data_IF_544761590351
#
_entry.id   IF_544761590351
#
_cell.length_a   1.000
_cell.length_b   1.000
_cell.length_c   1.000
_cell.angle_alpha   90.00
_cell.angle_beta   90.00
_cell.angle_gamma   90.00
#
_symmetry.space_group_name_H-M   'P 1'
#
loop_
_entity.id
_entity.type
_entity.pdbx_description
1 polymer ?
#
# COMPACT_ATOMS: atom_id res chain seq x y z
N UNK A 1 73.29 -16.35 42.26
CA UNK A 1 72.97 -18.18 42.37
C UNK A 1 71.45 -17.97 42.72
N UNK A 2 71.13 -18.63 41.13
CA UNK A 2 70.20 -19.79 40.86
C UNK A 2 68.90 -19.97 42.02
N UNK A 3 67.60 -19.81 41.95
CA UNK A 3 67.26 -20.96 40.73
C UNK A 3 65.94 -20.51 40.68
N UNK A 4 65.45 -21.34 39.14
CA UNK A 4 64.26 -21.25 38.58
C UNK A 4 63.48 -22.65 39.33
N UNK A 5 62.07 -22.24 38.55
CA UNK A 5 61.10 -23.34 38.14
C UNK A 5 59.60 -23.56 39.33
N UNK A 6 58.75 -23.43 38.52
CA UNK A 6 57.05 -23.63 38.82
C UNK A 6 55.97 -23.04 38.46
N UNK A 7 56.22 -23.32 36.92
CA UNK A 7 55.41 -22.82 36.09
C UNK A 7 53.41 -23.76 36.50
N UNK A 8 52.43 -22.99 36.54
CA UNK A 8 51.28 -22.74 36.44
C UNK A 8 50.62 -22.31 35.69
N UNK A 9 50.79 -22.37 34.33
CA UNK A 9 49.08 -21.34 33.37
C UNK A 9 47.97 -21.53 33.56
N UNK A 10 47.24 -20.22 34.38
CA UNK A 10 45.86 -20.64 34.31
C UNK A 10 45.17 -19.66 33.41
N UNK A 11 44.89 -20.17 32.14
CA UNK A 11 44.45 -19.61 30.74
C UNK A 11 43.12 -19.53 31.31
N UNK A 12 42.86 -17.93 32.04
CA UNK A 12 41.31 -17.54 31.59
C UNK A 12 40.89 -17.12 29.92
N UNK A 13 40.02 -17.72 29.06
CA UNK A 13 39.79 -18.14 28.20
C UNK A 13 38.65 -16.83 28.46
N UNK A 14 38.66 -15.57 27.26
CA UNK A 14 37.82 -14.79 26.86
C UNK A 14 36.55 -15.15 26.35
N UNK A 15 35.44 -15.15 26.74
CA UNK A 15 33.99 -15.14 26.60
C UNK A 15 33.18 -14.10 26.18
N UNK A 16 33.93 -13.24 24.96
CA UNK A 16 32.85 -12.11 24.54
C UNK A 16 31.83 -12.45 24.12
N UNK A 17 30.96 -13.02 24.60
CA UNK A 17 29.47 -13.07 24.02
C UNK A 17 28.84 -11.78 23.33
N UNK A 18 28.96 -12.08 21.91
CA UNK A 18 28.42 -11.42 20.61
C UNK A 18 27.03 -12.09 20.70
N UNK A 19 26.02 -11.58 21.30
CA UNK A 19 24.65 -11.18 21.17
C UNK A 19 24.18 -10.89 19.64
N UNK A 20 23.96 -11.76 18.59
CA UNK A 20 23.40 -11.99 17.55
C UNK A 20 21.87 -11.64 17.71
N UNK A 21 21.56 -10.55 17.72
CA UNK A 21 20.47 -9.86 17.65
C UNK A 21 19.67 -9.68 16.37
N UNK A 22 18.69 -9.91 15.77
CA UNK A 22 17.86 -9.46 14.86
C UNK A 22 18.69 -9.27 13.38
N UNK A 23 18.64 -9.72 12.55
CA UNK A 23 18.75 -9.76 11.02
C UNK A 23 17.79 -9.86 10.02
N UNK A 24 16.71 -10.26 10.69
CA UNK A 24 15.53 -10.83 10.30
C UNK A 24 14.53 -9.24 10.29
N UNK A 25 14.88 -8.40 10.57
CA UNK A 25 13.96 -7.18 10.26
C UNK A 25 14.18 -6.73 8.69
N UNK A 26 15.46 -6.24 8.83
CA UNK A 26 15.98 -5.90 7.82
C UNK A 26 15.39 -6.68 5.73
N UNK A 27 15.25 -8.22 6.23
CA UNK A 27 14.99 -9.28 4.92
C UNK A 27 13.66 -9.01 4.61
N UNK A 28 13.01 -9.04 6.04
CA UNK A 28 11.40 -8.46 5.83
C UNK A 28 10.77 -7.08 5.13
N UNK A 29 11.39 -6.26 5.97
CA UNK A 29 11.39 -4.66 5.25
C UNK A 29 11.33 -4.45 3.95
N UNK A 30 12.47 -5.08 3.38
CA UNK A 30 12.95 -4.67 2.02
C UNK A 30 12.03 -5.41 1.16
N UNK A 31 11.62 -6.73 1.40
CA UNK A 31 11.06 -7.91 0.51
C UNK A 31 9.63 -6.91 0.74
N UNK A 32 8.97 -6.35 1.83
CA UNK A 32 7.98 -5.63 1.66
C UNK A 32 7.72 -3.80 0.76
N UNK A 33 8.96 -3.77 1.28
CA UNK A 33 9.23 -2.33 -0.15
C UNK A 33 8.82 -3.34 -1.02
N UNK A 34 10.13 -3.60 -1.81
CA UNK A 34 10.26 -4.43 -2.90
C UNK A 34 8.81 -4.45 -3.63
N UNK A 35 7.84 -5.95 -3.04
CA UNK A 35 6.68 -5.69 -3.37
C UNK A 35 6.06 -4.77 -3.45
N UNK A 36 5.94 -3.32 -2.64
CA UNK A 36 5.69 -2.10 -2.58
C UNK A 36 5.64 -1.58 -4.27
N UNK A 37 7.14 -1.40 -4.24
CA UNK A 37 7.33 -0.74 -5.79
C UNK A 37 6.86 -1.75 -7.22
N UNK A 38 6.91 -3.10 -7.17
CA UNK A 38 6.36 -3.59 -8.03
C UNK A 38 4.67 -3.86 -8.04
N UNK A 39 3.96 -3.55 -7.20
CA UNK A 39 2.52 -2.82 -7.43
C UNK A 39 2.54 -1.98 -7.76
N UNK A 40 2.91 -0.68 -7.31
CA UNK A 40 3.10 0.62 -7.94
C UNK A 40 3.34 0.88 -9.57
N UNK A 41 4.09 0.37 -9.72
CA UNK A 41 5.38 0.06 -10.84
C UNK A 41 3.98 -0.25 -11.95
N UNK A 42 3.00 -1.43 -11.72
CA UNK A 42 2.12 -2.19 -12.39
C UNK A 42 0.79 -1.28 -12.30
N UNK A 43 0.42 -0.37 -11.19
CA UNK A 43 -0.49 -0.03 -11.68
C UNK A 43 0.17 1.16 -12.17
N UNK A 44 0.84 1.93 -12.46
CA UNK A 44 1.26 3.27 -12.98
C UNK A 44 1.23 2.65 -14.83
N UNK A 45 1.35 1.59 -14.95
CA UNK A 45 1.32 0.81 -16.32
C UNK A 45 -0.12 0.78 -16.84
N UNK A 46 -1.05 0.33 -15.52
CA UNK A 46 -2.34 -0.46 -16.24
C UNK A 46 -3.26 1.09 -15.83
N UNK A 47 -2.73 1.61 -15.15
CA UNK A 47 -3.55 3.27 -15.71
C UNK A 47 -3.26 3.74 -16.74
N UNK A 48 -2.55 4.07 -17.75
CA UNK A 48 -1.97 4.47 -18.60
C UNK A 48 -2.69 3.69 -19.88
N UNK A 49 -2.80 2.81 -19.82
CA UNK A 49 -3.26 1.57 -20.45
C UNK A 49 -4.66 2.35 -20.79
N UNK A 50 -5.66 1.73 -22.32
CA UNK A 50 -6.34 2.24 -23.01
C UNK A 50 -7.18 0.84 -22.82
N UNK A 51 -8.23 0.90 -22.44
CA UNK A 51 -9.08 0.14 -22.47
C UNK A 51 -10.57 0.31 -22.98
N UNK A 52 -11.99 -0.30 -23.00
CA UNK A 52 -13.27 0.19 -23.29
C UNK A 52 -13.62 1.58 -23.00
N UNK A 53 -13.32 1.79 -21.60
CA UNK A 53 -13.79 2.74 -20.84
C UNK A 53 -12.95 3.80 -21.27
N UNK A 54 -11.80 3.72 -21.64
CA UNK A 54 -10.73 4.77 -22.20
C UNK A 54 -11.47 5.06 -23.77
N UNK A 55 -12.13 4.80 -24.24
CA UNK A 55 -12.79 4.67 -25.74
C UNK A 55 -11.70 4.27 -26.81
N UNK A 56 -10.85 3.12 -26.03
CA UNK A 56 -10.01 1.78 -26.72
C UNK A 56 -11.26 0.46 -27.32
N UNK A 57 -10.46 -0.60 -27.32
CA UNK A 57 -11.23 -2.22 -27.57
C UNK A 57 -11.45 -2.54 -26.13
N UNK A 58 -12.25 -3.42 -26.12
CA UNK A 58 -11.96 -4.03 -25.05
C UNK A 58 -11.01 -4.76 -24.43
N UNK A 59 -10.32 -5.02 -23.46
CA UNK A 59 -9.61 -5.26 -22.77
C UNK A 59 -9.77 -6.37 -21.51
N UNK A 60 -9.57 -7.33 -21.56
CA UNK A 60 -9.76 -8.48 -20.10
C UNK A 60 -8.73 -7.93 -18.84
N UNK A 61 -7.80 -8.07 -19.33
CA UNK A 61 -7.10 -7.58 -18.08
C UNK A 61 -7.51 -6.21 -17.58
N UNK A 62 -7.68 -4.68 -18.54
CA UNK A 62 -7.85 -3.53 -17.75
C UNK A 62 -9.53 -3.70 -17.27
N UNK A 63 -10.62 -4.12 -18.37
CA UNK A 63 -12.18 -3.87 -18.37
C UNK A 63 -12.86 -4.87 -17.47
N UNK A 64 -11.94 -6.13 -17.62
CA UNK A 64 -13.15 -7.37 -17.04
C UNK A 64 -13.44 -7.22 -15.29
N UNK A 65 -13.95 -7.50 -14.98
CA UNK A 65 -14.37 -7.53 -13.79
C UNK A 65 -13.59 -8.59 -12.86
N UNK A 66 -12.96 -8.41 -12.00
CA UNK A 66 -11.38 -9.56 -11.84
C UNK A 66 -10.19 -9.67 -12.61
N UNK A 67 -10.93 -8.67 -13.30
CA UNK A 67 -9.49 -8.54 -14.50
C UNK A 67 -8.02 -7.83 -13.46
N UNK A 68 -6.91 -8.22 -14.41
CA UNK A 68 -5.62 -7.36 -13.46
C UNK A 68 -5.39 -6.47 -12.67
N UNK A 69 -6.15 -5.35 -13.15
CA UNK A 69 -5.92 -3.72 -12.66
C UNK A 69 -7.19 -3.91 -11.64
N UNK A 70 -8.68 -4.37 -11.71
CA UNK A 70 -9.36 -4.83 -10.46
C UNK A 70 -8.57 -5.50 -9.68
N UNK A 71 -8.13 -6.73 -9.73
CA UNK A 71 -7.36 -7.20 -8.61
C UNK A 71 -5.97 -6.27 -8.14
N UNK A 72 -5.34 -5.65 -8.70
CA UNK A 72 -4.48 -4.67 -8.03
C UNK A 72 -4.44 -3.83 -7.13
N UNK A 73 -5.77 -3.46 -7.59
CA UNK A 73 -6.41 -2.03 -7.25
C UNK A 73 -6.95 -2.67 -5.76
N UNK A 74 -7.82 -4.15 -5.64
CA UNK A 74 -8.20 -4.27 -4.42
C UNK A 74 -7.48 -4.53 -3.79
N UNK A 75 -5.84 -5.23 -4.04
CA UNK A 75 -4.95 -4.98 -3.09
C UNK A 75 -4.00 -3.94 -3.67
N UNK A 76 -4.00 -3.13 -3.55
CA UNK A 76 -3.56 -1.94 -3.18
C UNK A 76 -4.02 -1.21 -1.84
N UNK A 77 -5.45 -0.74 -2.13
CA UNK A 77 -6.75 -0.69 -1.46
C UNK A 77 -6.49 -1.59 0.14
N UNK A 78 -6.34 -2.59 0.09
CA UNK A 78 -6.37 -3.48 1.04
C UNK A 78 -4.34 -3.00 1.90
N UNK A 79 -3.70 -3.05 1.37
CA UNK A 79 -2.48 -2.94 1.62
C UNK A 79 -2.36 -1.32 2.49
N UNK A 80 -2.88 -0.21 1.95
CA UNK A 80 -3.45 1.14 2.15
C UNK A 80 -3.78 1.31 3.47
N UNK A 81 -4.98 0.42 3.61
CA UNK A 81 -5.71 0.20 4.80
C UNK A 81 -5.36 -0.45 5.99
N UNK A 82 -4.69 -1.50 5.67
CA UNK A 82 -3.83 -2.33 6.73
C UNK A 82 -2.62 -1.31 7.39
N UNK A 83 -2.12 -0.62 6.50
CA UNK A 83 -0.88 0.08 7.21
C UNK A 83 -1.56 1.49 7.65
N UNK A 84 -2.75 2.19 7.71
CA UNK A 84 -3.08 3.21 8.28
C UNK A 84 -2.34 4.02 7.55
N UNK A 85 -2.07 4.05 6.17
CA UNK A 85 -0.74 4.85 5.13
C UNK A 85 -1.34 6.38 5.77
N UNK A 86 -0.09 7.20 5.67
CA UNK A 86 -0.21 8.31 5.43
C UNK A 86 -0.63 9.01 3.56
N UNK A 87 -0.62 9.90 3.89
CA UNK A 87 -1.28 10.68 2.39
C UNK A 87 0.52 10.67 1.50
N UNK A 88 1.25 10.64 2.17
CA UNK A 88 2.85 10.43 1.07
C UNK A 88 2.52 9.21 0.67
N UNK A 89 2.78 8.14 1.50
CA UNK A 89 2.71 7.08 1.19
C UNK A 89 1.62 5.83 0.36
N UNK A 90 0.16 6.71 0.64
CA UNK A 90 -0.58 6.66 -0.41
C UNK A 90 -0.38 6.77 -2.06
N UNK A 91 0.25 8.28 -1.88
CA UNK A 91 0.78 9.09 -3.29
C UNK A 91 1.95 8.11 -3.88
N UNK A 92 2.70 7.20 -3.17
CA UNK A 92 3.52 6.98 -3.63
C UNK A 92 3.44 5.51 -3.84
N UNK A 93 2.54 4.56 -3.41
CA UNK A 93 1.82 3.69 -4.21
C UNK A 93 0.66 3.58 -5.42
N UNK A 94 -0.13 4.24 -5.43
CA UNK A 94 -1.21 4.73 -6.20
C UNK A 94 -1.27 5.81 -6.76
N UNK A 95 -0.34 6.98 -6.80
CA UNK A 95 0.26 8.07 -7.30
C UNK A 95 -1.08 8.99 -7.03
N UNK A 96 -1.40 10.42 -7.72
CA UNK A 96 -2.32 11.27 -7.60
C UNK A 96 -3.84 10.91 -7.84
N UNK A 97 -4.90 10.70 -6.90
CA UNK A 97 -5.85 10.63 -7.41
C UNK A 97 -6.89 10.78 -8.49
N UNK A 98 -7.76 10.96 -9.16
CA UNK A 98 -8.42 11.50 -10.29
C UNK A 98 -9.27 12.27 -9.74
N UNK A 99 -9.75 12.20 -8.22
CA UNK A 99 -10.41 13.32 -8.01
C UNK A 99 -10.37 13.61 -6.21
N UNK A 100 -10.23 14.48 -5.95
CA UNK A 100 -10.11 14.96 -4.41
C UNK A 100 -11.36 15.46 -4.04
N UNK A 101 -12.44 14.60 -3.24
CA UNK A 101 -13.68 15.22 -2.68
C UNK A 101 -13.72 15.78 -1.19
N UNK A 102 -14.07 16.56 -0.64
CA UNK A 102 -14.11 17.27 1.17
C UNK A 102 -15.66 17.34 1.25
N UNK A 103 -15.49 16.85 2.57
CA UNK A 103 -17.28 17.16 2.94
C UNK A 103 -18.28 18.68 2.92
N UNK A 104 -17.32 19.54 2.10
CA UNK A 104 -17.57 21.11 1.67
C UNK A 104 -18.36 20.59 0.50
N UNK A 105 -18.38 19.99 -0.42
CA UNK A 105 -18.21 19.76 -2.04
C UNK A 105 -19.59 18.65 -1.91
N UNK A 106 -20.84 19.19 -2.80
CA UNK A 106 -21.76 18.84 -2.83
C UNK A 106 -21.69 16.95 -2.90
N UNK A 107 -20.72 16.53 -3.66
CA UNK A 107 -20.51 14.67 -4.23
C UNK A 107 -20.24 14.11 -3.16
N UNK A 108 -19.63 14.84 -1.92
CA UNK A 108 -18.85 13.52 -0.59
C UNK A 108 -20.53 13.12 -0.25
N UNK A 109 -21.53 14.03 0.60
CA UNK A 109 -22.68 12.81 0.99
C UNK A 109 -23.02 12.10 0.31
N UNK A 110 -23.29 11.80 -1.51
CA UNK A 110 -23.45 10.93 -2.23
C UNK A 110 -22.61 9.93 -2.32
N UNK A 111 -21.36 10.24 -2.58
CA UNK A 111 -19.83 9.20 -2.41
C UNK A 111 -20.10 8.40 -1.41
N UNK A 112 -20.19 9.18 -0.20
CA UNK A 112 -19.70 8.70 1.17
C UNK A 112 -21.31 7.52 1.44
N UNK A 113 -22.49 7.44 0.56
CA UNK A 113 -23.41 6.65 0.94
C UNK A 113 -23.38 5.49 0.19
N UNK A 114 -23.36 5.96 -1.32
CA UNK A 114 -23.20 4.68 -1.50
C UNK A 114 -21.78 3.73 -2.07
N UNK A 115 -21.19 4.45 -1.35
CA UNK A 115 -19.89 3.44 -1.40
C UNK A 115 -19.72 2.13 -0.34
N UNK A 116 -19.24 1.14 -0.75
CA UNK A 116 -19.17 -0.16 -0.20
C UNK A 116 -17.71 -0.02 0.98
N UNK A 117 -18.31 0.24 1.75
CA UNK A 117 -16.90 0.57 2.55
C UNK A 117 -16.33 -0.25 3.45
N UNK A 118 -14.77 -0.41 3.72
CA UNK A 118 -14.36 -1.24 4.75
C UNK A 118 -13.39 0.14 5.40
N UNK A 119 -14.27 0.01 7.40
CA UNK A 119 -13.52 1.07 7.66
C UNK A 119 -15.14 1.95 7.92
N UNK A 120 -14.37 3.78 8.47
CA UNK A 120 -15.33 4.46 8.62
C UNK A 120 -14.59 5.50 8.22
N UNK A 121 -15.52 5.67 6.75
CA UNK A 121 -14.69 6.94 6.33
C UNK A 121 -14.44 8.79 6.94
N UNK A 122 -13.32 8.96 7.04
CA UNK A 122 -12.98 10.40 7.28
C UNK A 122 -13.63 11.40 6.02
N UNK A 123 -12.97 12.83 6.47
CA UNK A 123 -13.72 13.80 5.45
C UNK A 123 -13.02 14.15 4.56
N UNK A 124 -11.94 13.05 3.76
CA UNK A 124 -11.85 13.69 2.55
C UNK A 124 -11.65 12.25 2.14
N UNK A 125 -12.10 12.39 0.43
CA UNK A 125 -12.26 10.96 -0.25
C UNK A 125 -11.25 11.30 -1.36
N UNK A 126 -10.27 10.68 -1.80
CA UNK A 126 -9.49 10.63 -3.54
C UNK A 126 -10.00 9.01 -3.66
N UNK A 127 -10.25 9.76 -5.20
CA UNK A 127 -11.07 8.60 -6.11
C UNK A 127 -9.97 8.12 -7.18
N UNK A 128 -9.64 6.68 -7.41
CA UNK A 128 -8.92 6.02 -8.40
C UNK A 128 -10.36 5.42 -9.60
N UNK A 129 -9.92 5.64 -10.45
CA UNK A 129 -10.73 5.00 -11.38
C UNK A 129 -10.28 3.66 -11.86
N UNK A 130 -10.96 2.98 -12.34
CA UNK A 130 -11.25 1.69 -12.74
C UNK A 130 -11.12 1.25 -13.97
N UNK A 131 -12.80 1.90 -14.38
CA UNK A 131 -13.70 1.62 -15.66
C UNK A 131 -13.61 2.92 -16.00
N UNK A 132 -12.93 4.04 -16.52
CA UNK A 132 -13.33 5.30 -16.43
C UNK A 132 -13.65 5.58 -15.23
N UNK A 133 -14.82 7.09 -15.23
CA UNK A 133 -15.31 7.58 -13.87
C UNK A 133 -16.98 6.84 -13.76
N UNK A 134 -16.84 5.45 -14.01
CA UNK A 134 -18.16 4.55 -14.00
C UNK A 134 -18.10 3.81 -12.81
N UNK A 135 -16.19 3.08 -12.65
CA UNK A 135 -16.54 2.21 -11.39
C UNK A 135 -14.87 2.67 -10.95
N UNK A 136 -15.12 3.42 -9.16
CA UNK A 136 -13.69 3.64 -8.54
C UNK A 136 -13.67 3.68 -7.38
N UNK A 137 -12.33 2.98 -6.85
CA UNK A 137 -12.17 2.61 -6.09
C UNK A 137 -11.91 4.18 -5.19
N UNK A 138 -12.36 3.85 -3.89
CA UNK A 138 -12.39 5.59 -2.68
C UNK A 138 -11.32 5.10 -1.84
N UNK A 139 -10.51 6.00 -1.54
CA UNK A 139 -9.64 5.86 -0.32
C UNK A 139 -10.00 7.30 0.75
N UNK A 140 -10.83 7.10 1.93
CA UNK A 140 -10.77 8.04 2.56
C UNK A 140 -9.63 8.54 3.53
N UNK A 141 -9.53 9.53 3.85
CA UNK A 141 -8.47 10.48 4.67
C UNK A 141 -9.02 10.80 6.07
N UNK A 142 -8.63 10.66 7.21
CA UNK A 142 -8.68 11.03 8.35
C UNK A 142 -7.52 11.57 8.65
N UNK A 143 -7.27 13.21 9.55
CA UNK A 143 -5.83 13.22 10.40
C UNK A 143 -5.03 13.06 9.37
N UNK A 144 -4.64 12.90 8.09
CA UNK A 144 -4.21 12.38 7.06
C UNK A 144 -3.29 11.17 7.02
N UNK A 145 -3.88 10.39 7.53
CA UNK A 145 -3.81 8.80 7.40
C UNK A 145 -5.32 7.99 6.71
N UNK A 146 -5.17 6.70 5.94
CA UNK A 146 -5.91 6.12 5.52
C UNK A 146 -6.87 5.81 7.27
N UNK A 147 -8.74 5.83 6.81
CA UNK A 147 -9.93 5.70 7.81
C UNK A 147 -10.13 4.92 6.91
N UNK A 148 -10.64 4.50 5.52
CA UNK A 148 -11.37 3.82 4.78
C UNK A 148 -10.73 3.47 3.83
N UNK A 149 -11.13 2.31 2.69
CA UNK A 149 -11.10 2.20 1.30
C UNK A 149 -12.87 1.49 1.08
N UNK A 150 -13.26 1.64 -0.22
CA UNK A 150 -14.26 1.39 -0.95
C UNK A 150 -14.50 1.33 -2.45
N UNK A 151 -15.69 0.67 -2.81
CA UNK A 151 -15.99 0.75 -3.98
C UNK A 151 -17.28 1.44 -4.35
N UNK A 152 -17.06 2.69 -4.66
CA UNK A 152 -18.16 3.36 -5.53
C UNK A 152 -18.28 2.44 -7.10
N UNK A 153 -19.59 2.12 -6.97
CA UNK A 153 -19.52 1.31 -8.57
C UNK A 153 -21.43 1.77 -8.97
N UNK A 154 -21.16 2.55 -10.50
CA UNK A 154 -22.03 3.12 -10.60
C UNK A 154 -23.25 1.85 -11.57
N UNK A 155 -23.17 0.40 -11.21
CA UNK A 155 -23.71 0.17 -11.23
C UNK A 155 -25.14 0.26 -12.56
N UNK A 156 -24.99 0.64 -13.37
CA UNK A 156 -25.81 1.08 -15.13
C UNK A 156 -25.25 -0.16 -15.63
#
# INVERSE_FOLDING_TARGET
MQGINGLRIGMLLLTLGLALGCASGGAQQQAGADKGYAMAAEWTQLRQAKGHFAGGEWREDLDAWQGRKHQLMQTLAAEVLAAHSDTPAVLALLGEPDAKVTIEQADYADWQRRTEWQGSPGPLLWSYHWRGQHDQMLVALSEGRVSAVGWLYAWE
#
